data_IF_200267542336
#
_entry.id   IF_200267542336
#
_cell.length_a   1.000
_cell.length_b   1.000
_cell.length_c   1.000
_cell.angle_alpha   90.00
_cell.angle_beta   90.00
_cell.angle_gamma   90.00
#
_symmetry.space_group_name_H-M   'P 1'
#
loop_
_entity.id
_entity.type
_entity.pdbx_description
1 polymer ?
#
# COMPACT_ATOMS: atom_id res chain seq x y z
N UNK A 1 12.93 13.07 0.61
CA UNK A 1 12.51 13.02 1.70
C UNK A 1 12.04 11.46 2.00
N UNK A 2 12.97 11.18 3.18
CA UNK A 2 12.47 9.71 3.68
C UNK A 2 11.25 9.73 4.37
N UNK A 3 10.05 9.48 3.96
CA UNK A 3 8.59 9.23 4.17
C UNK A 3 8.75 8.12 5.08
N UNK A 4 8.45 8.25 6.45
CA UNK A 4 8.35 6.76 7.14
C UNK A 4 7.01 6.42 6.45
N UNK A 5 6.88 5.09 6.41
CA UNK A 5 5.69 4.51 6.22
C UNK A 5 4.76 4.08 7.30
N UNK A 6 3.42 4.44 7.31
CA UNK A 6 2.62 4.07 8.33
C UNK A 6 2.92 3.09 9.19
N UNK A 7 2.62 2.78 10.63
CA UNK A 7 3.05 1.95 11.21
C UNK A 7 2.72 0.58 11.47
N UNK A 8 3.60 -0.10 11.45
CA UNK A 8 3.94 -2.04 11.08
C UNK A 8 2.23 -2.76 11.46
N UNK A 9 2.26 -3.57 10.91
CA UNK A 9 0.44 -4.26 11.08
C UNK A 9 0.46 -4.58 13.06
N UNK A 10 0.94 -4.63 13.79
CA UNK A 10 0.27 -4.49 15.21
C UNK A 10 -0.71 -3.74 15.52
N UNK A 11 -0.64 -2.64 15.17
CA UNK A 11 -1.54 -1.69 15.56
C UNK A 11 -2.19 -0.92 14.73
N UNK A 12 -2.48 -1.42 13.46
CA UNK A 12 -3.52 -1.00 12.21
C UNK A 12 -4.99 -0.23 12.74
N UNK A 13 -4.80 0.69 13.28
CA UNK A 13 -5.97 1.88 13.44
C UNK A 13 -5.88 2.86 12.16
N UNK A 14 -6.18 1.83 11.04
CA UNK A 14 -6.19 3.17 9.90
C UNK A 14 -7.16 3.80 9.93
N UNK A 15 -7.10 5.14 10.00
CA UNK A 15 -8.52 6.14 10.10
C UNK A 15 -9.12 6.16 8.67
N UNK A 16 -10.48 5.66 9.60
CA UNK A 16 -11.49 5.85 8.16
C UNK A 16 -12.02 7.13 7.47
N UNK A 17 -10.45 7.59 6.96
CA UNK A 17 -10.13 9.04 6.58
C UNK A 17 -9.37 8.68 5.40
N UNK A 18 -9.10 9.73 3.96
CA UNK A 18 -8.06 9.34 3.25
C UNK A 18 -6.70 10.66 3.86
N UNK A 19 -6.08 9.92 4.39
CA UNK A 19 -4.43 11.37 4.79
C UNK A 19 -3.94 11.58 4.02
N UNK A 20 -3.24 12.41 4.02
CA UNK A 20 -2.12 13.23 2.84
C UNK A 20 -1.02 11.78 2.62
N UNK A 21 -0.77 11.10 3.33
CA UNK A 21 0.18 9.72 2.57
C UNK A 21 -0.33 9.03 1.45
N UNK A 22 -1.82 8.63 1.78
CA UNK A 22 -2.96 7.93 0.71
C UNK A 22 -3.05 8.55 -0.62
N UNK A 23 -2.87 10.04 -0.48
CA UNK A 23 -2.68 10.75 -1.87
C UNK A 23 -1.38 10.84 -2.32
N UNK A 24 -0.59 10.80 -1.85
CA UNK A 24 0.63 10.48 -1.87
C UNK A 24 1.60 9.79 -2.68
N UNK A 25 0.70 8.40 -2.59
CA UNK A 25 1.13 6.97 -2.80
C UNK A 25 0.19 6.36 -3.44
N UNK A 26 -0.88 7.00 -4.05
CA UNK A 26 -2.00 6.38 -4.70
C UNK A 26 -1.30 5.11 -6.08
N UNK A 27 -0.29 5.96 -6.88
CA UNK A 27 0.61 5.21 -7.86
C UNK A 27 1.35 3.76 -6.85
N UNK A 28 1.48 3.53 -5.88
CA UNK A 28 2.27 2.94 -5.27
C UNK A 28 0.87 1.96 -4.71
N UNK A 29 -0.08 1.78 -4.08
CA UNK A 29 -1.19 1.71 -3.79
C UNK A 29 -1.75 0.09 -5.02
N UNK A 30 -1.73 1.50 -6.36
CA UNK A 30 -1.95 1.06 -7.67
C UNK A 30 -1.46 -0.35 -8.26
N UNK A 31 0.42 -0.24 -7.94
CA UNK A 31 1.02 -1.26 -8.41
C UNK A 31 0.77 -2.77 -7.40
N UNK A 32 0.92 -2.15 -6.31
CA UNK A 32 1.19 -3.26 -4.86
C UNK A 32 -0.45 -3.91 -5.17
N UNK A 33 -1.69 -3.36 -5.34
CA UNK A 33 -3.00 -3.97 -5.78
C UNK A 33 -2.64 -5.34 -7.28
N UNK A 34 -1.86 -4.78 -8.25
CA UNK A 34 -1.99 -5.25 -9.39
C UNK A 34 -1.19 -6.38 -9.07
N UNK A 35 -0.41 -6.19 -8.40
CA UNK A 35 0.54 -7.28 -8.44
C UNK A 35 -0.16 -8.53 -7.46
N UNK A 36 -0.41 -7.90 -6.55
CA UNK A 36 -1.67 -9.00 -5.55
C UNK A 36 -2.71 -9.22 -5.97
N UNK A 37 -3.30 -9.04 -6.87
CA UNK A 37 -4.45 -9.63 -7.81
C UNK A 37 -4.16 -10.27 -9.02
N UNK A 38 -2.98 -10.34 -9.10
CA UNK A 38 -2.01 -11.31 -10.20
C UNK A 38 -2.56 -10.50 -11.79
N UNK A 39 -2.65 -9.11 -11.95
CA UNK A 39 -2.58 -8.23 -12.89
C UNK A 39 -1.12 -8.22 -13.85
N UNK A 40 -0.18 -7.56 -12.87
CA UNK A 40 1.19 -7.48 -13.46
C UNK A 40 1.95 -8.41 -14.14
N UNK A 41 2.70 -7.85 -14.98
CA UNK A 41 4.43 -8.91 -14.95
C UNK A 41 4.84 -9.47 -13.87
N UNK A 42 5.16 -9.22 -13.02
CA UNK A 42 5.99 -9.61 -11.96
C UNK A 42 4.86 -10.61 -12.00
N UNK A 43 5.06 -12.43 -11.50
CA UNK A 43 4.21 -13.37 -11.45
C UNK A 43 3.61 -12.89 -10.00
N UNK A 44 2.50 -12.77 -10.21
CA UNK A 44 1.60 -11.88 -9.22
C UNK A 44 1.24 -12.71 -7.98
N UNK A 45 2.27 -13.41 -7.61
CA UNK A 45 2.77 -14.51 -6.58
C UNK A 45 3.94 -14.37 -6.01
N UNK A 46 4.63 -13.65 -6.76
CA UNK A 46 6.02 -13.28 -5.83
C UNK A 46 6.14 -11.91 -4.68
N UNK A 47 5.20 -11.78 -3.99
CA UNK A 47 5.11 -10.45 -2.97
C UNK A 47 6.50 -10.19 -2.32
N UNK A 48 7.84 -10.93 -2.85
CA UNK A 48 9.13 -10.45 -2.22
C UNK A 48 9.81 -9.49 -3.26
N UNK A 49 9.81 -10.28 -4.64
CA UNK A 49 10.15 -9.54 -5.39
C UNK A 49 9.79 -8.34 -5.59
N UNK A 50 7.88 -8.28 -5.69
CA UNK A 50 7.70 -6.64 -5.10
C UNK A 50 7.46 -5.84 -4.13
N UNK A 51 7.42 -6.47 -3.16
CA UNK A 51 7.92 -5.62 -1.70
C UNK A 51 9.35 -4.64 -1.91
N UNK A 52 10.34 -5.22 -2.85
CA UNK A 52 11.77 -4.56 -3.34
C UNK A 52 11.53 -3.70 -4.19
N UNK A 53 10.80 -3.88 -5.05
CA UNK A 53 10.77 -2.99 -6.25
C UNK A 53 9.21 -1.84 -5.82
N UNK A 54 9.13 -2.47 -5.37
CA UNK A 54 7.62 -1.63 -4.84
C UNK A 54 7.75 -0.62 -3.62
N UNK A 55 7.79 -1.28 -2.36
CA UNK A 55 8.16 -0.83 -1.48
C UNK A 55 9.63 -0.16 -0.57
N UNK A 56 10.47 -0.52 -1.54
CA UNK A 56 12.09 -0.95 -1.01
C UNK A 56 11.87 -1.71 0.33
N UNK A 57 11.24 -2.95 0.66
CA UNK A 57 11.70 -3.80 1.78
C UNK A 57 11.78 -5.60 1.44
N UNK A 58 13.18 -4.98 2.16
CA UNK A 58 13.81 -6.19 1.35
C UNK A 58 13.60 -7.86 2.35
N UNK A 59 13.13 -8.28 2.15
CA UNK A 59 12.42 -9.99 3.30
C UNK A 59 13.83 -10.62 2.84
N UNK A 60 14.97 -10.85 2.63
CA UNK A 60 16.18 -11.36 2.69
C UNK A 60 17.18 -10.51 4.05
N UNK A 61 16.57 -9.27 3.95
CA UNK A 61 17.12 -8.73 5.55
C UNK A 61 15.85 -9.01 6.43
N UNK A 62 14.77 -8.96 6.60
CA UNK A 62 13.97 -9.14 7.07
C UNK A 62 12.44 -9.21 6.95
N UNK A 63 12.71 -11.13 6.36
CA UNK A 63 11.25 -11.28 5.89
C UNK A 63 9.69 -10.87 6.90
N UNK A 64 9.56 -11.13 8.14
CA UNK A 64 8.26 -10.67 8.69
C UNK A 64 8.20 -9.14 8.23
N UNK A 65 8.89 -7.94 8.53
CA UNK A 65 8.99 -7.03 8.53
C UNK A 65 8.53 -6.35 7.26
N UNK A 66 8.99 -7.31 5.98
CA UNK A 66 9.28 -7.05 4.88
C UNK A 66 7.68 -7.64 4.11
N UNK A 67 7.05 -8.35 4.71
CA UNK A 67 5.72 -9.31 4.86
C UNK A 67 4.65 -8.45 5.17
N UNK A 68 4.77 -7.85 6.49
CA UNK A 68 4.23 -6.82 7.22
C UNK A 68 3.37 -5.84 6.46
N UNK A 69 4.65 -4.92 5.99
CA UNK A 69 4.71 -4.16 5.07
C UNK A 69 3.65 -4.32 3.95
N UNK A 70 4.31 -5.24 3.28
CA UNK A 70 3.09 -5.64 2.31
C UNK A 70 2.24 -5.90 2.12
N UNK A 71 1.51 -6.78 3.38
CA UNK A 71 -0.01 -6.76 3.56
C UNK A 71 -0.95 -5.77 4.02
N UNK A 72 0.15 -4.83 5.06
CA UNK A 72 -0.47 -3.38 5.04
C UNK A 72 -0.43 -2.51 3.95
N UNK A 73 -0.15 -2.23 3.09
CA UNK A 73 -0.20 -1.63 1.65
C UNK A 73 -1.43 -2.60 0.95
N UNK A 74 -1.21 -3.81 0.69
CA UNK A 74 -2.20 -4.43 0.03
C UNK A 74 -3.91 -4.11 0.66
N UNK A 75 -3.94 -4.45 1.82
CA UNK A 75 -5.07 -4.26 3.14
C UNK A 75 -5.49 -2.33 2.77
N UNK A 76 -4.64 -1.86 2.85
CA UNK A 76 -5.27 -0.20 2.34
C UNK A 76 -5.34 0.38 1.06
N UNK A 77 -4.63 -0.16 0.46
CA UNK A 77 -5.14 -0.12 -1.45
C UNK A 77 -6.87 -0.46 -1.28
N UNK A 78 -6.81 -1.89 -0.83
CA UNK A 78 -8.39 -2.55 -1.37
C UNK A 78 -9.50 -2.12 -0.47
N UNK A 79 -9.14 -1.17 0.47
CA UNK A 79 -10.05 -0.13 1.58
C UNK A 79 -10.24 1.30 0.65
N UNK A 80 -9.01 1.84 -0.10
CA UNK A 80 -9.06 2.81 -0.84
C UNK A 80 -10.10 2.81 -1.63
N UNK A 81 -9.57 1.70 -2.55
CA UNK A 81 -10.28 1.44 -3.94
C UNK A 81 -11.99 1.34 -3.77
N UNK A 82 -12.26 0.50 -2.63
CA UNK A 82 -13.76 0.17 -2.13
C UNK A 82 -14.89 1.56 -1.28
N UNK A 83 -14.06 1.32 -0.41
CA UNK A 83 -14.79 2.45 1.09
C UNK A 83 -14.32 3.63 1.05
N UNK A 84 -12.97 3.61 0.84
CA UNK A 84 -12.53 4.79 0.97
C UNK A 84 -12.71 5.77 -0.41
N UNK A 85 -13.21 4.98 -1.84
CA UNK A 85 -13.19 5.78 -2.60
C UNK A 85 -13.95 7.70 -2.93
N UNK A 86 -14.98 7.01 -2.36
CA UNK A 86 -15.08 8.99 -2.17
C UNK A 86 -14.99 9.67 -1.65
N UNK A 87 -14.59 9.22 0.01
CA UNK A 87 -13.69 10.13 0.50
C UNK A 87 -12.34 10.51 -0.48
N UNK A 88 -12.02 9.68 -0.79
CA UNK A 88 -10.22 10.37 -1.61
C UNK A 88 -11.17 11.35 -2.86
N UNK A 89 -11.86 11.30 -3.69
CA UNK A 89 -12.72 11.78 -4.45
C UNK A 89 -13.25 13.24 -3.69
N UNK A 90 -14.15 13.02 -2.88
CA UNK A 90 -14.62 14.05 -2.31
C UNK A 90 -13.36 15.28 -1.54
N UNK A 91 -12.25 14.85 -1.44
CA UNK A 91 -11.16 15.56 -0.55
C UNK A 91 -10.50 16.13 -2.22
N UNK A 92 -10.69 16.12 -3.13
CA UNK A 92 -10.07 16.41 -4.69
C UNK A 92 -11.17 17.77 -4.70
N UNK A 93 -11.87 17.47 -4.97
CA UNK A 93 -13.05 18.92 -4.95
C UNK A 93 -12.76 20.21 -4.80
N UNK A 94 -11.84 20.43 -3.90
CA UNK A 94 -11.49 21.69 -3.17
C UNK A 94 -9.93 22.19 -3.67
N UNK A 95 -10.52 22.68 -4.97
CA UNK A 95 -9.36 23.50 -5.57
C UNK A 95 -10.13 24.58 -6.59
#
# INVERSE_FOLDING_TARGET
MSVTPPARPEDLDFPNAITPYDRANILTYARVLDVAEGRDIIDGHDWREASIIILGCDPDKDEPAARRCWDAHVARARWITTEGLPLFIAGDGGR
#
